data_IF_485747910479
#
_entry.id   IF_485747910479
#
_cell.length_a   1.000
_cell.length_b   1.000
_cell.length_c   1.000
_cell.angle_alpha   90.00
_cell.angle_beta   90.00
_cell.angle_gamma   90.00
#
_symmetry.space_group_name_H-M   'P 1'
#
loop_
_entity.id
_entity.type
_entity.pdbx_description
1 polymer ?
#
# COMPACT_ATOMS: atom_id res chain seq x y z
N UNK A 1 8.69 -25.80 -6.71
CA UNK A 1 10.52 -25.98 -6.16
C UNK A 1 10.19 -24.83 -4.38
N UNK A 2 11.46 -25.48 -3.73
CA UNK A 2 11.18 -24.71 -2.29
C UNK A 2 11.46 -23.38 -2.34
N UNK A 3 12.12 -22.92 -3.45
CA UNK A 3 13.05 -21.87 -3.53
C UNK A 3 11.70 -20.72 -3.76
N UNK A 4 10.57 -21.27 -4.80
CA UNK A 4 9.60 -20.75 -4.93
C UNK A 4 8.95 -20.35 -3.76
N UNK A 5 8.73 -21.09 -3.19
CA UNK A 5 7.78 -20.90 -1.74
C UNK A 5 8.72 -20.16 -0.74
N UNK A 6 9.79 -20.13 -0.35
CA UNK A 6 10.73 -19.28 -0.03
C UNK A 6 10.53 -17.55 -0.43
N UNK A 7 10.65 -17.88 -1.76
CA UNK A 7 10.58 -16.16 -1.85
C UNK A 7 9.18 -15.55 -1.99
N UNK A 8 8.10 -16.33 -2.10
CA UNK A 8 6.49 -16.04 -1.84
C UNK A 8 5.63 -15.26 -0.90
N UNK A 9 6.89 -16.62 0.20
CA UNK A 9 6.59 -15.72 1.43
C UNK A 9 7.52 -14.81 2.15
N UNK A 10 8.42 -14.81 1.80
CA UNK A 10 9.14 -13.76 1.99
C UNK A 10 8.55 -12.42 1.14
N UNK A 11 7.94 -12.36 0.04
CA UNK A 11 7.54 -11.37 -0.82
C UNK A 11 5.89 -10.83 -0.21
N UNK A 12 5.42 -11.81 0.60
CA UNK A 12 3.95 -11.55 1.08
C UNK A 12 4.10 -11.15 2.35
N UNK A 13 5.04 -11.25 3.32
CA UNK A 13 5.44 -10.88 4.43
C UNK A 13 5.66 -9.10 3.96
N UNK A 14 6.82 -9.40 3.06
CA UNK A 14 7.68 -7.87 2.50
C UNK A 14 5.99 -6.89 2.10
N UNK A 15 5.61 -7.23 1.02
CA UNK A 15 4.20 -6.82 0.74
C UNK A 15 3.21 -5.88 1.87
N UNK A 16 3.19 -7.16 2.88
CA UNK A 16 2.16 -6.82 3.86
C UNK A 16 2.36 -5.78 4.66
N UNK A 17 3.91 -5.69 4.99
CA UNK A 17 4.26 -4.77 5.68
C UNK A 17 4.59 -3.52 5.20
N UNK A 18 4.76 -3.53 3.95
CA UNK A 18 4.89 -2.29 3.59
C UNK A 18 3.54 -1.65 3.75
N UNK A 19 2.41 -2.58 3.27
CA UNK A 19 0.93 -1.46 3.63
C UNK A 19 0.92 -1.35 5.02
N UNK A 20 1.54 -1.86 6.12
CA UNK A 20 1.71 -0.86 7.21
C UNK A 20 2.24 0.32 7.46
N UNK A 21 3.64 0.26 6.94
CA UNK A 21 4.46 1.55 6.92
C UNK A 21 3.94 2.63 6.08
N UNK A 22 3.09 2.52 5.22
CA UNK A 22 2.31 3.65 4.84
C UNK A 22 1.00 4.03 4.93
N UNK A 23 0.36 3.38 5.81
CA UNK A 23 -0.60 3.96 6.85
C UNK A 23 -0.02 4.94 7.86
N UNK A 24 0.63 6.24 7.24
CA UNK A 24 1.29 7.49 8.06
C UNK A 24 0.65 8.66 7.74
N UNK A 25 -0.77 8.70 6.71
CA UNK A 25 -1.40 9.70 6.59
C UNK A 25 -2.74 9.66 6.08
N UNK A 26 -3.41 10.27 6.33
CA UNK A 26 -4.82 10.18 6.38
C UNK A 26 -5.71 9.82 4.48
N UNK A 27 -6.05 8.58 4.55
CA UNK A 27 -6.37 8.73 3.16
C UNK A 27 -5.35 7.35 2.32
N UNK A 28 -4.08 7.66 2.51
CA UNK A 28 -3.20 7.16 1.92
C UNK A 28 -2.86 5.75 1.64
N UNK A 29 -3.19 4.78 2.73
CA UNK A 29 -3.39 3.37 2.62
C UNK A 29 -4.84 3.11 2.05
N UNK A 30 -5.77 4.11 2.43
CA UNK A 30 -6.58 3.44 1.36
C UNK A 30 -6.98 3.52 0.35
N UNK A 31 -6.28 4.96 -0.18
CA UNK A 31 -5.81 5.36 -1.70
C UNK A 31 -5.08 4.22 -2.57
N UNK A 32 -4.40 3.65 -1.40
CA UNK A 32 -3.74 3.07 -1.86
C UNK A 32 -4.05 1.77 -2.38
N UNK A 33 -4.44 1.13 -1.32
CA UNK A 33 -5.43 -0.36 -1.21
C UNK A 33 -6.31 -0.48 -2.67
N UNK A 34 -7.30 0.58 -2.70
CA UNK A 34 -7.96 0.86 -3.35
C UNK A 34 -7.79 1.24 -5.36
N UNK A 35 -5.90 1.12 -5.49
CA UNK A 35 -5.83 1.46 -6.94
C UNK A 35 -5.33 0.11 -6.78
N UNK A 36 -4.37 -0.56 -6.07
CA UNK A 36 -3.64 -2.05 -6.20
C UNK A 36 -5.15 -2.69 -6.44
N UNK A 37 -6.06 -2.98 -5.71
CA UNK A 37 -7.59 -3.70 -5.83
C UNK A 37 -8.35 -3.79 -7.28
N UNK A 38 -8.65 -2.04 -7.76
CA UNK A 38 -8.87 -2.16 -8.56
C UNK A 38 -8.29 -2.45 -10.08
N UNK A 39 -6.63 -2.47 -9.86
CA UNK A 39 -5.56 -2.56 -11.20
C UNK A 39 -5.73 -4.10 -11.14
N UNK A 40 -5.78 -5.17 -9.74
CA UNK A 40 -5.75 -6.50 -9.39
C UNK A 40 -7.05 -7.46 -9.78
N UNK A 41 -8.06 -6.36 -9.75
CA UNK A 41 -9.84 -6.46 -10.39
C UNK A 41 -9.49 -6.75 -11.86
N UNK A 42 -9.04 -5.43 -12.87
CA UNK A 42 -9.01 -5.20 -14.14
C UNK A 42 -8.79 -6.70 -14.74
N UNK A 43 -7.27 -6.73 -14.14
CA UNK A 43 -6.62 -8.01 -14.34
C UNK A 43 -7.16 -9.40 -14.40
N UNK A 44 -8.04 -9.96 -12.95
CA UNK A 44 -8.49 -11.18 -12.71
C UNK A 44 -9.79 -11.27 -14.02
N UNK A 45 -10.75 -10.06 -14.15
CA UNK A 45 -11.35 -10.06 -14.89
C UNK A 45 -11.01 -10.18 -16.40
N UNK A 46 -9.83 -9.34 -17.12
CA UNK A 46 -9.19 -10.35 -18.05
C UNK A 46 -8.93 -11.65 -18.34
N UNK A 47 -8.53 -12.01 -17.32
CA UNK A 47 -7.92 -13.30 -17.15
C UNK A 47 -8.81 -14.55 -16.89
N UNK A 48 -10.68 -14.06 -16.96
CA UNK A 48 -11.46 -14.78 -17.51
C UNK A 48 -11.85 -15.09 -15.51
N UNK A 49 -11.32 -14.39 -14.41
CA UNK A 49 -11.11 -14.49 -12.87
C UNK A 49 -12.29 -13.76 -12.63
N UNK A 50 -13.44 -14.35 -12.54
CA UNK A 50 -14.69 -13.33 -12.39
C UNK A 50 -14.95 -13.47 -10.88
N UNK A 51 -14.41 -14.74 -10.14
CA UNK A 51 -14.57 -14.48 -8.39
C UNK A 51 -13.42 -13.72 -7.81
N UNK A 52 -12.37 -13.53 -8.48
CA UNK A 52 -11.40 -12.94 -7.76
C UNK A 52 -11.46 -11.32 -8.15
N UNK A 53 -12.33 -10.90 -9.28
CA UNK A 53 -12.46 -10.14 -9.55
C UNK A 53 -13.73 -9.02 -9.12
N UNK A 54 -14.90 -9.75 -8.54
CA UNK A 54 -15.46 -9.38 -8.08
C UNK A 54 -15.20 -9.06 -6.49
N UNK A 55 -14.93 -10.36 -5.55
CA UNK A 55 -14.09 -9.97 -4.67
C UNK A 55 -13.40 -8.76 -4.44
N UNK A 56 -12.27 -8.44 -5.28
CA UNK A 56 -11.56 -7.36 -5.28
C UNK A 56 -12.73 -6.08 -5.32
N UNK A 57 -13.54 -5.76 -6.41
CA UNK A 57 -14.77 -4.64 -6.43
C UNK A 57 -15.22 -4.42 -4.92
N UNK A 58 -15.64 -5.84 -4.10
CA UNK A 58 -16.00 -5.44 -3.10
C UNK A 58 -14.95 -5.01 -1.62
N UNK A 59 -13.49 -5.39 -1.72
CA UNK A 59 -12.30 -4.98 -1.10
C UNK A 59 -12.38 -3.33 -1.42
N UNK A 60 -12.55 -2.66 -2.73
CA UNK A 60 -12.79 -1.10 -3.11
C UNK A 60 -14.11 -0.66 -2.44
N UNK A 61 -14.75 -1.20 -2.74
CA UNK A 61 -16.13 -0.40 -1.96
C UNK A 61 -15.89 -0.61 -0.50
N UNK A 62 -15.56 -1.61 0.13
CA UNK A 62 -15.26 -1.29 1.72
C UNK A 62 -13.93 -0.38 2.08
N UNK A 63 -13.46 -0.03 1.18
CA UNK A 63 -12.43 0.63 1.69
C UNK A 63 -12.55 2.56 1.30
N UNK A 64 -13.57 2.29 0.32
CA UNK A 64 -14.16 3.50 0.31
C UNK A 64 -14.89 4.34 1.25
N UNK A 65 -15.89 3.10 1.62
CA UNK A 65 -16.64 3.98 2.83
C UNK A 65 -15.97 3.97 3.99
N UNK A 66 -14.79 3.00 4.26
CA UNK A 66 -13.87 3.49 5.38
C UNK A 66 -13.39 5.03 5.27
N UNK A 67 -13.23 4.96 3.79
CA UNK A 67 -12.77 6.32 3.53
C UNK A 67 -12.97 7.71 3.70
N UNK A 68 -14.02 7.33 3.05
CA UNK A 68 -15.51 8.53 3.88
C UNK A 68 -14.96 9.48 4.97
N UNK A 69 -15.05 7.97 6.40
CA UNK A 69 -14.76 8.78 7.81
C UNK A 69 -13.08 9.12 8.15
N UNK A 70 -12.22 8.48 7.62
CA UNK A 70 -10.96 8.55 7.70
C UNK A 70 -10.21 9.48 6.32
N UNK A 71 -10.81 10.07 5.64
CA UNK A 71 -10.27 11.31 5.04
C UNK A 71 -11.64 12.42 4.52
N UNK A 72 -10.87 13.45 4.78
CA UNK A 72 -9.67 14.41 4.65
C UNK A 72 -9.34 14.41 6.46
N UNK A 73 -10.10 14.14 7.64
CA UNK A 73 -10.33 14.88 9.07
C UNK A 73 -10.03 13.43 9.41
N UNK A 74 -9.60 12.45 8.92
CA UNK A 74 -9.26 11.25 10.02
C UNK A 74 -9.66 10.97 11.16
N UNK A 75 -10.98 10.57 11.57
CA UNK A 75 -12.40 10.81 12.09
C UNK A 75 -11.85 9.29 13.13
N UNK A 76 -11.63 8.74 11.23
CA UNK A 76 -10.91 6.96 12.34
C UNK A 76 -9.74 6.28 11.78
N UNK A 77 -9.11 5.53 11.99
CA UNK A 77 -7.70 5.02 11.64
C UNK A 77 -8.07 3.38 11.39
N UNK A 78 -7.28 3.02 10.05
CA UNK A 78 -7.24 1.73 9.60
C UNK A 78 -6.71 0.83 11.08
N UNK A 79 -5.27 1.51 11.08
CA UNK A 79 -4.69 0.50 12.48
C UNK A 79 -3.97 -0.80 11.68
N UNK A 80 -2.67 -0.94 12.86
CA UNK A 80 -2.10 -1.79 12.14
C UNK A 80 -2.69 -3.23 11.54
N UNK A 81 -3.84 -3.78 12.43
CA UNK A 81 -4.74 -5.06 12.36
C UNK A 81 -5.21 -5.00 10.71
N UNK A 82 -6.08 -3.50 10.47
CA UNK A 82 -6.68 -3.14 9.52
C UNK A 82 -5.30 -3.34 8.21
N UNK A 83 -4.10 -2.45 8.45
CA UNK A 83 -3.46 -2.13 7.29
C UNK A 83 -2.66 -3.51 7.10
N UNK A 84 -2.75 -4.43 7.43
CA UNK A 84 -1.95 -5.73 7.58
C UNK A 84 -3.25 -6.99 6.85
N UNK A 85 -4.39 -6.44 7.43
CA UNK A 85 -5.53 -7.27 6.65
C UNK A 85 -5.82 -6.71 5.20
N UNK A 86 -5.59 -5.97 4.66
CA UNK A 86 -5.72 -5.19 3.53
C UNK A 86 -4.92 -6.22 2.67
N UNK A 87 -3.36 -5.60 2.76
CA UNK A 87 -1.84 -6.28 2.18
C UNK A 87 -2.43 -7.83 2.25
N UNK A 88 -2.89 -8.35 3.08
CA UNK A 88 -2.69 -9.72 3.35
C UNK A 88 -3.69 -9.99 1.92
N UNK A 89 -4.93 -9.43 2.12
CA UNK A 89 -6.09 -9.76 0.98
C UNK A 89 -5.50 -9.74 -0.19
N UNK A 90 -4.91 -8.86 -0.40
CA UNK A 90 -4.48 -7.90 -1.52
C UNK A 90 -3.42 -8.91 -2.52
N UNK A 91 -2.15 -9.59 -1.48
CA UNK A 91 -1.09 -10.36 -2.00
C UNK A 91 -1.55 -11.76 -1.95
N UNK A 92 -2.77 -12.48 -1.81
CA UNK A 92 -3.29 -13.48 -1.55
C UNK A 92 -4.33 -13.38 -2.68
N UNK A 93 -5.11 -12.58 -3.49
CA UNK A 93 -5.50 -12.62 -4.86
C UNK A 93 -4.93 -12.42 -5.95
N UNK A 94 -3.47 -11.91 -5.67
CA UNK A 94 -2.38 -11.54 -6.48
C UNK A 94 -1.90 -13.31 -6.48
N UNK A 95 -1.21 -13.93 -5.57
CA UNK A 95 -0.94 -15.31 -5.67
C UNK A 95 -1.83 -15.84 -6.37
N UNK A 96 -3.44 -15.87 -5.74
CA UNK A 96 -4.74 -16.76 -6.71
C UNK A 96 -4.63 -16.49 -8.49
N UNK A 97 -4.59 -14.98 -8.81
CA UNK A 97 -4.14 -14.79 -10.19
C UNK A 97 -3.21 -15.82 -10.53
N UNK A 98 -2.13 -15.29 -10.28
CA UNK A 98 -0.71 -16.18 -10.70
C UNK A 98 -0.96 -17.56 -11.12
N UNK A 99 -1.05 -18.33 -9.85
CA UNK A 99 -1.71 -19.72 -10.14
C UNK A 99 -2.83 -20.22 -11.34
N UNK A 100 -3.66 -19.27 -11.38
CA UNK A 100 -5.05 -19.57 -11.79
C UNK A 100 -4.83 -19.41 -13.49
N UNK A 101 -4.09 -17.86 -14.16
CA UNK A 101 -3.76 -18.25 -15.29
C UNK A 101 -2.61 -17.88 -15.76
N UNK A 102 -2.20 -18.45 -16.72
CA UNK A 102 -0.97 -18.39 -17.42
C UNK A 102 -0.59 -17.37 -18.28
N UNK A 103 -1.21 -16.38 -17.86
CA UNK A 103 -0.83 -15.10 -18.78
C UNK A 103 -1.12 -14.27 -17.95
N UNK A 104 -1.36 -14.60 -16.67
CA UNK A 104 -1.03 -12.98 -15.98
C UNK A 104 0.62 -13.07 -15.53
N UNK A 105 1.34 -12.44 -16.15
CA UNK A 105 2.76 -12.06 -15.41
C UNK A 105 2.93 -11.32 -14.17
N UNK A 106 3.64 -12.42 -13.41
CA UNK A 106 4.16 -11.99 -12.09
C UNK A 106 4.56 -10.58 -12.11
N UNK A 107 5.69 -10.56 -13.02
CA UNK A 107 6.36 -8.91 -13.21
C UNK A 107 4.89 -7.68 -13.03
N UNK A 108 4.16 -7.83 -13.91
CA UNK A 108 2.78 -7.09 -14.01
C UNK A 108 2.13 -6.97 -12.48
N UNK A 109 2.00 -7.94 -11.83
CA UNK A 109 1.30 -8.11 -10.51
C UNK A 109 2.38 -7.48 -9.03
N UNK A 110 3.71 -7.48 -9.47
CA UNK A 110 4.91 -6.43 -8.88
C UNK A 110 4.64 -4.93 -9.11
N UNK A 111 4.29 -4.88 -10.46
CA UNK A 111 4.28 -3.21 -10.81
C UNK A 111 2.82 -2.42 -10.41
N UNK A 112 1.97 -3.19 -9.65
CA UNK A 112 0.57 -3.21 -9.19
C UNK A 112 1.48 -2.77 -7.48
N UNK A 113 2.04 -3.61 -7.17
CA UNK A 113 2.60 -3.75 -5.74
C UNK A 113 3.99 -2.57 -5.59
N UNK A 114 3.89 -1.66 -6.86
CA UNK A 114 4.94 -0.83 -6.96
C UNK A 114 5.12 0.36 -5.78
N UNK A 115 3.97 1.15 -5.84
CA UNK A 115 4.28 2.17 -4.38
C UNK A 115 4.76 1.89 -2.96
N UNK A 116 3.70 0.50 -2.72
CA UNK A 116 4.59 0.27 -1.16
C UNK A 116 5.71 -0.30 -0.90
N UNK A 117 5.92 -1.02 -2.12
CA UNK A 117 7.12 -1.27 -2.31
C UNK A 117 8.04 -0.90 -2.09
N UNK A 118 8.54 0.51 -2.71
CA UNK A 118 9.36 1.58 -3.32
C UNK A 118 9.35 2.17 -2.07
N UNK A 119 8.53 2.59 -1.47
CA UNK A 119 8.81 3.57 -0.18
C UNK A 119 9.53 2.74 0.55
N UNK A 120 8.98 1.24 0.79
CA UNK A 120 9.79 0.21 1.75
C UNK A 120 10.91 -0.09 1.54
N UNK A 121 11.31 -0.03 0.23
CA UNK A 121 12.52 -0.63 -0.23
C UNK A 121 13.54 0.83 -0.74
N UNK A 122 13.17 2.24 -0.63
CA UNK A 122 13.56 3.78 -0.44
C UNK A 122 14.16 4.07 1.23
N UNK A 123 13.69 3.02 1.97
CA UNK A 123 13.81 3.46 3.82
C UNK A 123 14.54 2.61 4.09
N UNK A 124 14.22 1.27 3.47
CA UNK A 124 15.50 0.01 3.95
C UNK A 124 16.67 0.46 3.79
N UNK A 125 17.19 1.10 1.63
CA UNK A 125 18.05 1.51 1.29
C UNK A 125 18.71 2.67 1.99
N UNK A 126 18.10 3.51 2.36
CA UNK A 126 18.58 4.86 2.97
C UNK A 126 19.20 4.40 4.50
N UNK A 127 18.32 3.67 5.35
CA UNK A 127 18.92 3.12 6.46
C UNK A 127 20.58 2.68 6.42
N UNK A 128 20.44 1.94 5.62
CA UNK A 128 21.81 0.77 4.93
C UNK A 128 22.38 1.87 4.79
N UNK A 129 22.68 2.56 3.91
CA UNK A 129 23.50 3.62 3.66
C UNK A 129 24.35 4.41 4.57
N UNK A 130 22.94 5.10 5.37
CA UNK A 130 23.48 5.95 6.70
C UNK A 130 23.90 5.08 8.12
N UNK A 131 24.15 3.51 7.96
CA UNK A 131 24.81 2.55 9.17
C UNK A 131 23.54 2.78 10.38
N UNK A 132 22.31 3.26 9.87
CA UNK A 132 21.26 3.23 11.24
C UNK A 132 20.68 1.78 11.30
N UNK A 133 19.98 1.34 12.04
CA UNK A 133 19.63 0.03 12.51
C UNK A 133 17.79 0.03 11.53
N UNK A 134 17.81 -1.09 11.31
CA UNK A 134 16.83 -1.08 10.40
C UNK A 134 15.57 -1.55 11.03
N UNK A 135 15.77 -1.52 12.46
CA UNK A 135 14.79 -2.24 13.89
C UNK A 135 14.09 -0.46 14.03
N UNK A 136 14.52 0.53 14.24
CA UNK A 136 13.83 1.61 15.04
C UNK A 136 12.54 2.29 13.22
N UNK A 137 12.04 2.60 14.76
CA UNK A 137 10.98 3.48 13.61
C UNK A 137 11.39 4.73 13.16
N UNK A 138 11.17 5.01 11.24
CA UNK A 138 11.53 5.49 10.82
C UNK A 138 10.53 6.33 10.24
N UNK A 139 10.71 7.77 10.55
CA UNK A 139 9.95 8.97 9.98
C UNK A 139 10.66 9.78 8.74
N UNK A 140 10.90 8.97 7.97
CA UNK A 140 11.38 9.46 6.89
C UNK A 140 10.81 8.29 5.76
N UNK A 141 9.83 7.94 5.68
CA UNK A 141 9.19 7.75 4.41
C UNK A 141 8.45 8.40 3.56
N UNK A 142 8.59 7.93 2.04
CA UNK A 142 8.35 9.11 1.32
C UNK A 142 7.30 10.35 1.69
N UNK A 143 5.72 9.37 1.70
CA UNK A 143 4.92 10.08 2.46
C UNK A 143 5.15 11.34 3.46
N UNK A 144 5.61 10.66 4.41
CA UNK A 144 5.87 12.00 5.32
C UNK A 144 7.09 12.83 5.26
N UNK A 145 7.88 12.62 3.80
CA UNK A 145 8.52 13.67 3.39
C UNK A 145 7.93 14.75 2.56
N UNK A 146 6.72 13.95 1.97
CA UNK A 146 5.76 14.86 0.94
C UNK A 146 5.25 15.80 1.93
N UNK A 147 4.67 15.38 3.31
CA UNK A 147 3.59 16.05 3.87
C UNK A 147 4.28 17.00 4.72
N UNK A 148 6.18 16.75 4.89
CA UNK A 148 6.49 18.09 5.97
C UNK A 148 7.22 19.17 4.71
N UNK A 149 7.15 18.52 3.24
CA UNK A 149 7.66 19.57 2.44
C UNK A 149 6.14 20.62 2.17
N UNK A 150 5.20 20.01 2.39
CA UNK A 150 3.94 20.82 1.84
C UNK A 150 3.93 21.89 3.44
N UNK A 151 3.82 20.90 4.69
CA UNK A 151 4.40 22.11 5.76
C UNK A 151 5.17 23.18 5.78
N UNK A 152 6.60 22.46 5.35
CA UNK A 152 7.77 24.03 5.38
C UNK A 152 7.69 25.08 4.22
N UNK A 153 6.89 24.67 2.75
CA UNK A 153 6.83 25.37 1.88
C UNK A 153 5.68 26.33 1.74
N UNK A 154 4.76 25.68 2.03
CA UNK A 154 3.20 26.58 1.72
C UNK A 154 2.68 27.10 3.15
N UNK A 155 2.73 25.80 4.54
CA UNK A 155 1.42 25.87 5.38
C UNK A 155 2.13 26.20 6.40
N UNK A 156 2.93 26.27 6.65
CA UNK A 156 3.55 26.42 8.28
C UNK A 156 3.52 24.74 9.14
N UNK A 157 4.32 24.68 10.16
CA UNK A 157 4.17 23.79 10.97
C UNK A 157 3.20 23.57 11.75
N UNK A 158 2.02 24.77 11.83
CA UNK A 158 0.28 24.98 12.95
C UNK A 158 -0.20 24.10 11.52
N UNK A 159 -0.22 24.06 10.69
CA UNK A 159 -1.20 23.22 9.80
C UNK A 159 -1.19 21.80 9.12
N UNK A 160 -0.66 21.05 10.05
CA UNK A 160 -0.70 20.22 9.51
C UNK A 160 -1.77 19.34 9.31
N UNK A 161 -3.04 19.87 9.74
CA UNK A 161 -4.70 19.01 9.55
C UNK A 161 -4.69 19.06 7.92
N UNK A 162 -4.34 20.58 7.33
CA UNK A 162 -4.22 20.76 5.83
C UNK A 162 -3.11 19.80 5.20
N UNK A 163 -1.98 20.13 5.57
CA UNK A 163 -0.69 19.55 5.15
C UNK A 163 -0.51 17.50 4.66
N UNK A 164 -1.59 17.00 6.00
CA UNK A 164 -1.73 15.60 5.55
C UNK A 164 -2.82 15.29 4.60
N UNK A 165 -3.83 15.40 4.74
CA UNK A 165 -4.60 15.23 3.43
C UNK A 165 -4.47 15.65 1.92
N UNK A 166 -3.54 16.84 1.90
CA UNK A 166 -3.14 17.01 0.90
C UNK A 166 -2.08 16.05 0.31
N UNK A 167 -1.16 16.02 1.29
CA UNK A 167 0.16 14.90 0.57
C UNK A 167 -0.44 13.65 0.23
N UNK A 168 -1.27 12.79 0.87
CA UNK A 168 -2.13 12.00 -0.15
C UNK A 168 -2.78 12.27 -1.33
N UNK A 169 -3.14 13.12 -1.82
CA UNK A 169 -3.30 13.80 -3.19
C UNK A 169 -2.30 14.04 -4.05
N UNK A 170 -1.58 14.51 -3.82
CA UNK A 170 0.15 14.85 -4.40
C UNK A 170 0.54 13.06 -5.08
N UNK A 171 0.35 12.17 -4.03
CA UNK A 171 0.89 11.00 -3.92
C UNK A 171 0.10 10.32 -5.11
#
# INVERSE_FOLDING_TARGET
>A
APLGILFTMFATVGVVNAFNLIDGLNGLSSYVTASVAVSLSIIAFQAGNTQVSIFLVLVVAAVLGFMVLNFPKGKIFLGDGGAYALGHLLVWSAIILINSATEVSAFAILLVFFWPVADTGLAIWRRWKLGNPTDRPDRLHFHQLAMRFLEIRFFGRDRREVANPLATLVL
#
